data_IF_286653694018
#
_entry.id   IF_286653694018
#
_cell.length_a   1.000
_cell.length_b   1.000
_cell.length_c   1.000
_cell.angle_alpha   90.00
_cell.angle_beta   90.00
_cell.angle_gamma   90.00
#
_symmetry.space_group_name_H-M   'P 1'
#
loop_
_entity.id
_entity.type
_entity.pdbx_description
1 polymer ?
#
# COMPACT_ATOMS: atom_id res chain seq x y z
N UNK A 1 16.45 16.37 -10.17
CA UNK A 1 17.73 16.94 -9.79
C UNK A 1 17.58 16.12 -8.20
N UNK A 2 19.03 15.85 -7.27
CA UNK A 2 19.36 15.68 -6.02
C UNK A 2 19.24 16.80 -5.54
N UNK A 3 18.71 17.26 -3.96
CA UNK A 3 18.78 18.37 -3.48
C UNK A 3 19.33 17.77 -2.26
N UNK A 4 19.84 19.13 -1.26
CA UNK A 4 20.83 18.86 -0.26
C UNK A 4 19.28 18.28 0.94
N UNK A 5 20.28 17.52 1.70
CA UNK A 5 19.22 16.28 2.50
C UNK A 5 19.17 17.53 3.87
N UNK A 6 18.60 16.14 4.61
CA UNK A 6 18.12 16.70 6.09
C UNK A 6 17.53 16.07 7.26
N UNK A 7 16.86 16.39 8.31
CA UNK A 7 16.19 15.39 8.94
C UNK A 7 14.54 14.83 8.37
N UNK A 8 14.85 13.80 8.79
CA UNK A 8 13.02 12.92 8.18
C UNK A 8 12.80 12.10 9.20
N UNK A 9 11.62 12.06 9.05
CA UNK A 9 11.20 11.46 10.46
C UNK A 9 9.73 10.76 10.00
N UNK A 10 9.05 9.71 10.45
CA UNK A 10 8.02 9.15 9.97
C UNK A 10 6.73 10.10 10.74
N UNK A 11 5.64 9.44 10.19
CA UNK A 11 4.26 10.20 10.48
C UNK A 11 4.17 9.57 12.31
N UNK A 12 4.21 8.89 12.98
CA UNK A 12 4.50 8.63 13.97
C UNK A 12 5.58 9.53 14.90
N UNK A 13 6.35 9.41 14.31
CA UNK A 13 8.00 10.19 14.81
C UNK A 13 8.72 9.36 15.79
N UNK A 14 8.28 8.02 15.83
CA UNK A 14 9.42 6.92 16.39
C UNK A 14 10.41 6.83 15.53
N UNK A 15 10.44 6.96 14.22
CA UNK A 15 11.88 6.97 13.61
C UNK A 15 12.14 8.34 12.67
N UNK A 16 13.88 8.39 13.15
CA UNK A 16 13.58 9.42 12.09
C UNK A 16 15.52 9.12 11.98
N UNK A 17 16.01 10.26 10.62
CA UNK A 17 17.53 9.69 10.30
C UNK A 17 18.00 11.23 9.58
N UNK A 18 18.90 11.39 9.48
CA UNK A 18 19.46 12.18 8.62
C UNK A 18 19.85 12.09 7.49
N UNK A 19 19.56 12.43 6.30
CA UNK A 19 19.68 11.56 4.88
C UNK A 19 20.74 12.90 4.61
N UNK A 20 21.53 12.33 3.48
CA UNK A 20 22.63 13.18 2.42
C UNK A 20 21.79 13.82 1.58
N UNK A 21 20.99 13.35 0.78
CA UNK A 21 20.57 14.08 -0.31
C UNK A 21 18.93 13.48 -0.67
N UNK A 22 18.21 14.52 -0.51
CA UNK A 22 16.49 14.19 -1.05
C UNK A 22 16.14 14.03 -2.18
N UNK A 23 15.28 13.30 -3.05
CA UNK A 23 14.55 13.53 -4.66
C UNK A 23 13.14 13.32 -4.23
N UNK A 24 12.65 14.42 -5.17
CA UNK A 24 10.97 14.08 -5.69
C UNK A 24 10.30 14.17 -7.74
N UNK A 25 10.95 13.04 -7.60
CA UNK A 25 10.94 12.57 -9.04
C UNK A 25 9.33 12.97 -10.01
N UNK A 26 9.35 13.50 -10.62
CA UNK A 26 8.05 13.83 -11.48
C UNK A 26 7.76 12.81 -12.47
N UNK A 27 8.79 12.28 -12.97
CA UNK A 27 8.48 11.15 -14.21
C UNK A 27 9.44 9.73 -13.82
N UNK A 28 8.98 9.00 -14.49
CA UNK A 28 10.11 7.42 -14.21
C UNK A 28 11.76 7.60 -14.83
N UNK A 29 11.68 8.35 -15.86
CA UNK A 29 12.79 9.13 -15.98
C UNK A 29 13.88 9.91 -15.47
N UNK A 30 13.31 10.64 -14.81
CA UNK A 30 13.73 11.30 -13.48
C UNK A 30 14.01 10.54 -12.26
N UNK A 31 13.52 9.15 -11.69
CA UNK A 31 13.56 8.16 -10.88
C UNK A 31 14.97 8.09 -11.59
N UNK A 32 14.65 7.44 -12.55
CA UNK A 32 16.25 6.62 -12.99
C UNK A 32 17.01 7.02 -13.07
N UNK A 33 17.12 8.23 -13.38
CA UNK A 33 18.46 9.31 -13.35
C UNK A 33 19.17 9.13 -11.85
N UNK A 34 18.12 9.36 -10.55
CA UNK A 34 18.49 9.89 -9.85
C UNK A 34 19.13 9.04 -8.93
N UNK A 35 18.32 7.61 -9.02
CA UNK A 35 18.98 6.26 -8.36
C UNK A 35 19.90 5.56 -9.32
N UNK A 36 20.49 5.81 -10.22
CA UNK A 36 21.66 5.97 -11.19
C UNK A 36 22.72 6.55 -10.29
N UNK A 37 22.42 7.81 -10.26
CA UNK A 37 23.35 8.98 -9.80
C UNK A 37 24.09 8.59 -8.29
N UNK A 38 22.77 8.17 -7.49
CA UNK A 38 23.04 7.58 -6.18
C UNK A 38 24.00 6.81 -6.05
N UNK A 39 23.26 5.38 -7.01
CA UNK A 39 24.38 4.32 -7.15
C UNK A 39 25.83 4.35 -7.29
N UNK A 40 25.91 5.04 -8.75
CA UNK A 40 27.49 5.48 -9.27
C UNK A 40 28.23 6.25 -7.81
N UNK A 41 27.64 7.00 -6.86
CA UNK A 41 28.00 7.73 -6.13
C UNK A 41 28.19 6.95 -4.89
N UNK A 42 27.97 5.26 -4.39
CA UNK A 42 28.14 4.99 -3.19
C UNK A 42 26.99 4.58 -2.68
N UNK A 43 25.77 6.01 -2.62
CA UNK A 43 24.59 6.13 -1.70
C UNK A 43 23.65 5.26 -1.64
N UNK A 44 23.28 4.36 -0.66
CA UNK A 44 21.98 3.74 -0.71
C UNK A 44 21.07 4.81 -0.36
N UNK A 45 19.59 4.26 -1.49
CA UNK A 45 18.46 4.51 -1.85
C UNK A 45 17.19 4.08 -1.25
N UNK A 46 16.44 4.93 -0.02
CA UNK A 46 15.14 4.60 0.41
C UNK A 46 14.40 5.53 0.03
N UNK A 47 13.30 4.66 -0.25
CA UNK A 47 11.87 5.56 -0.90
C UNK A 47 11.06 5.36 0.38
N UNK A 48 10.22 6.60 1.23
CA UNK A 48 9.01 6.62 1.87
C UNK A 48 7.87 7.31 1.11
N UNK A 49 6.79 6.56 1.14
CA UNK A 49 5.38 7.15 1.14
C UNK A 49 5.16 8.27 2.10
N UNK A 50 4.08 8.29 2.84
CA UNK A 50 3.50 8.35 3.98
C UNK A 50 3.70 8.36 5.26
N UNK A 51 4.50 7.41 5.01
CA UNK A 51 5.62 7.38 6.38
C UNK A 51 5.03 6.64 7.86
N UNK A 52 3.94 5.93 7.38
CA UNK A 52 3.03 5.36 8.47
C UNK A 52 3.88 3.92 8.91
N UNK A 53 4.99 3.53 8.51
CA UNK A 53 5.63 2.80 9.35
C UNK A 53 6.32 2.84 10.37
N UNK A 54 5.91 2.06 11.40
CA UNK A 54 7.22 1.97 12.69
C UNK A 54 7.83 1.55 12.87
N UNK A 55 8.83 0.61 11.68
CA UNK A 55 9.95 0.14 11.89
C UNK A 55 10.69 1.07 11.12
N UNK A 56 12.15 0.83 11.11
CA UNK A 56 13.27 1.43 10.30
C UNK A 56 12.95 1.39 8.78
N UNK A 57 12.00 0.69 8.19
CA UNK A 57 12.39 0.30 6.66
C UNK A 57 12.40 1.73 5.72
N UNK A 58 12.13 2.91 6.03
CA UNK A 58 12.56 4.13 5.01
C UNK A 58 14.03 4.83 5.76
N UNK A 59 14.62 4.46 6.63
CA UNK A 59 15.33 4.95 7.00
C UNK A 59 16.84 4.74 6.06
N UNK A 60 17.56 6.02 5.99
CA UNK A 60 18.68 5.93 4.78
C UNK A 60 19.85 6.95 5.47
N UNK A 61 21.14 6.60 5.35
CA UNK A 61 21.88 8.20 5.40
C UNK A 61 22.45 8.61 4.12
N UNK A 62 21.54 7.80 3.01
CA UNK A 62 22.13 8.21 1.38
C UNK A 62 20.96 9.14 0.78
N UNK A 63 20.20 8.56 0.01
CA UNK A 63 19.28 9.43 -0.80
C UNK A 63 18.08 8.75 -0.48
N UNK A 64 17.27 9.84 -0.05
CA UNK A 64 15.97 9.47 0.37
C UNK A 64 15.08 9.91 -0.47
N UNK A 65 14.10 9.47 -1.17
CA UNK A 65 13.21 9.79 -2.52
C UNK A 65 11.77 10.37 -1.46
N UNK A 66 10.61 10.49 -2.29
CA UNK A 66 9.72 10.85 -2.18
C UNK A 66 8.93 10.92 -3.63
N UNK A 67 7.89 9.82 -3.67
CA UNK A 67 6.87 9.55 -5.27
C UNK A 67 6.04 10.63 -5.11
N UNK A 68 6.05 11.42 -4.24
CA UNK A 68 4.65 12.60 -4.69
C UNK A 68 4.33 12.95 -5.79
N UNK A 69 5.83 13.76 -6.25
CA UNK A 69 5.39 13.52 -8.26
C UNK A 69 4.84 12.35 -9.07
N UNK A 70 4.99 11.30 -8.84
CA UNK A 70 4.64 10.58 -9.40
C UNK A 70 2.95 9.86 -8.95
N UNK A 71 2.07 10.46 -9.72
CA UNK A 71 0.97 10.39 -9.03
C UNK A 71 -0.03 10.01 -10.16
N UNK A 72 -1.45 9.38 -10.14
CA UNK A 72 -2.57 9.31 -10.78
C UNK A 72 -2.60 7.89 -11.46
N UNK A 73 -3.41 7.43 -11.87
CA UNK A 73 -4.10 6.31 -13.25
C UNK A 73 -3.09 6.57 -14.14
N UNK A 74 -2.39 5.54 -14.56
CA UNK A 74 -1.63 5.37 -16.13
C UNK A 74 -2.66 4.78 -17.22
N UNK A 75 -3.69 4.08 -16.41
CA UNK A 75 -4.13 3.11 -17.33
C UNK A 75 -5.47 2.19 -16.91
N UNK A 76 -6.69 2.06 -17.24
CA UNK A 76 -7.86 1.46 -16.95
C UNK A 76 -7.63 0.57 -17.97
N UNK A 77 -7.89 -0.86 -18.15
CA UNK A 77 -8.54 -2.08 -18.65
C UNK A 77 -9.82 -2.52 -18.35
N UNK A 78 -10.88 -1.80 -18.39
CA UNK A 78 -12.18 -2.16 -17.43
C UNK A 78 -12.57 -3.68 -18.35
N UNK A 79 -11.97 -4.05 -19.46
CA UNK A 79 -11.91 -5.65 -19.63
C UNK A 79 -11.52 -6.69 -18.68
N UNK A 80 -10.81 -6.36 -18.74
CA UNK A 80 -9.65 -7.30 -17.72
C UNK A 80 -9.32 -6.91 -16.09
N UNK A 81 -10.63 -5.85 -15.78
CA UNK A 81 -10.68 -4.93 -14.43
C UNK A 81 -9.01 -4.79 -14.01
N UNK A 82 -8.27 -4.05 -14.46
CA UNK A 82 -6.84 -4.21 -14.09
C UNK A 82 -6.74 -1.93 -14.42
N UNK A 83 -6.26 -1.84 -13.26
CA UNK A 83 -5.58 -0.63 -13.03
C UNK A 83 -4.05 -0.30 -12.83
N UNK A 84 -3.10 0.55 -13.53
CA UNK A 84 -2.24 0.88 -13.66
C UNK A 84 -1.90 2.84 -13.03
N UNK A 85 -1.36 2.28 -12.07
CA UNK A 85 -1.29 3.43 -11.29
C UNK A 85 0.06 4.01 -10.59
N UNK A 86 0.79 5.08 -10.62
CA UNK A 86 1.76 5.68 -10.47
C UNK A 86 2.48 5.30 -9.25
N UNK A 87 3.29 4.92 -8.41
CA UNK A 87 3.64 4.44 -7.33
C UNK A 87 3.24 5.32 -5.79
N UNK A 88 3.31 6.59 -6.65
CA UNK A 88 3.27 8.00 -4.78
C UNK A 88 2.01 7.62 -5.14
N UNK A 89 1.10 7.62 -5.73
CA UNK A 89 -0.59 7.96 -5.61
C UNK A 89 -1.16 7.16 -4.33
N UNK A 90 -2.01 8.18 -3.84
CA UNK A 90 -2.71 7.77 -2.24
C UNK A 90 -3.68 6.42 -2.76
N UNK A 91 -3.80 5.81 -1.77
CA UNK A 91 -5.31 4.90 -1.98
C UNK A 91 -6.53 5.82 -1.48
N UNK A 92 -6.47 7.01 -0.97
CA UNK A 92 -7.94 7.69 -1.27
C UNK A 92 -8.15 8.08 -2.77
N UNK A 93 -6.81 8.88 -3.40
CA UNK A 93 -6.72 9.54 -4.80
C UNK A 93 -7.22 8.07 -5.62
N UNK A 94 -6.45 7.23 -5.44
CA UNK A 94 -7.19 6.01 -6.08
C UNK A 94 -8.48 5.19 -6.43
N UNK A 95 -8.84 5.62 -4.89
CA UNK A 95 -10.19 4.71 -4.39
C UNK A 95 -11.33 5.72 -5.10
N UNK A 96 -10.74 7.23 -5.26
CA UNK A 96 -11.93 8.19 -5.88
C UNK A 96 -11.82 8.15 -7.11
N UNK A 97 -10.86 7.58 -7.96
CA UNK A 97 -10.46 7.30 -9.42
C UNK A 97 -11.16 6.46 -9.68
N UNK A 98 -11.09 5.21 -9.14
CA UNK A 98 -12.02 3.94 -9.46
C UNK A 98 -13.27 3.97 -9.69
N UNK A 99 -13.93 4.61 -8.77
CA UNK A 99 -15.32 4.77 -8.46
C UNK A 99 -16.37 5.57 -9.25
N UNK A 100 -15.75 6.47 -9.95
CA UNK A 100 -15.63 7.21 -11.00
C UNK A 100 -15.86 6.66 -12.38
N UNK A 101 -15.50 5.19 -12.56
CA UNK A 101 -15.22 4.30 -13.69
C UNK A 101 -15.85 2.76 -13.03
N UNK A 102 -16.63 2.62 -12.38
CA UNK A 102 -17.33 2.20 -12.14
C UNK A 102 -16.65 1.04 -11.35
N UNK A 103 -15.64 1.16 -10.93
CA UNK A 103 -14.31 0.22 -10.08
C UNK A 103 -14.15 0.92 -8.76
N UNK A 104 -13.54 -0.53 -7.96
CA UNK A 104 -13.10 -0.51 -6.49
C UNK A 104 -11.90 -1.83 -6.47
N UNK A 105 -11.08 -1.49 -5.22
CA UNK A 105 -9.97 -2.34 -4.97
C UNK A 105 -11.10 -3.62 -4.43
N UNK A 106 -10.13 -4.50 -4.23
CA UNK A 106 -10.83 -6.20 -3.77
C UNK A 106 -10.57 -5.59 -2.21
N UNK A 107 -9.53 -5.44 -1.90
CA UNK A 107 -9.23 -5.05 -0.43
C UNK A 107 -8.78 -3.91 0.24
N UNK A 108 -8.88 -3.16 0.58
CA UNK A 108 -7.43 -2.10 1.45
C UNK A 108 -7.60 -1.93 2.78
N UNK A 109 -6.62 -1.21 3.40
CA UNK A 109 -6.58 -1.32 5.10
C UNK A 109 -7.27 -0.05 5.65
N UNK A 110 -7.67 0.33 6.62
CA UNK A 110 -8.31 1.49 7.33
C UNK A 110 -7.18 2.65 7.36
N UNK A 111 -6.46 2.75 6.45
CA UNK A 111 -5.69 4.24 6.41
C UNK A 111 -5.88 4.50 4.81
N UNK A 112 -6.25 5.33 3.92
CA UNK A 112 -6.41 5.48 3.01
C UNK A 112 -5.50 6.67 2.55
N UNK A 113 -4.77 7.24 3.78
CA UNK A 113 -4.19 8.48 2.90
C UNK A 113 -2.32 7.81 2.67
N UNK A 114 -2.08 6.68 2.94
CA UNK A 114 -0.89 5.83 2.54
C UNK A 114 -0.78 5.80 0.65
N UNK A 115 0.48 6.34 0.47
CA UNK A 115 0.59 5.71 -0.84
C UNK A 115 0.82 4.29 -0.97
N UNK A 116 0.35 4.35 -2.07
CA UNK A 116 -0.08 2.76 -2.85
C UNK A 116 1.48 1.94 -2.66
N UNK A 117 2.21 2.53 -3.09
CA UNK A 117 3.79 1.42 -3.25
C UNK A 117 4.29 1.41 -1.96
N UNK A 118 3.73 2.30 -1.06
CA UNK A 118 4.19 1.57 0.63
C UNK A 118 3.38 1.23 1.11
N UNK A 119 2.30 0.72 0.88
CA UNK A 119 1.45 0.17 1.67
C UNK A 119 1.14 -1.32 1.48
N UNK A 120 1.87 -1.23 0.10
CA UNK A 120 1.33 -2.62 -1.16
C UNK A 120 2.81 -3.47 0.06
N UNK A 121 3.81 -2.71 -0.44
CA UNK A 121 5.53 -3.61 -0.10
C UNK A 121 5.74 -3.91 1.71
N UNK A 122 4.76 -3.07 1.89
CA UNK A 122 4.47 -3.39 3.73
C UNK A 122 3.70 -4.09 4.29
N UNK A 123 3.13 -5.12 3.44
CA UNK A 123 1.84 -6.01 3.24
C UNK A 123 0.59 -5.56 3.89
N UNK A 124 0.33 -4.18 3.96
CA UNK A 124 -0.95 -3.92 4.20
C UNK A 124 -2.13 -4.27 3.90
N UNK A 125 -2.71 -4.74 5.36
CA UNK A 125 -4.17 -6.06 4.64
C UNK A 125 -5.69 -4.91 5.57
N UNK A 126 -6.43 -5.35 5.08
CA UNK A 126 -7.88 -5.30 5.05
C UNK A 126 -8.45 -6.31 6.39
N UNK A 127 -9.31 -6.10 6.39
CA UNK A 127 -10.27 -7.42 7.03
C UNK A 127 -10.78 -8.64 5.97
N UNK A 128 -11.47 -10.11 6.35
CA UNK A 128 -12.13 -10.53 5.21
C UNK A 128 -11.37 -12.05 5.41
N UNK A 129 -11.85 -13.23 5.92
CA UNK A 129 -10.98 -14.33 6.41
C UNK A 129 -10.60 -14.88 4.04
N UNK A 130 -11.15 -14.47 3.45
CA UNK A 130 -11.14 -14.60 2.35
C UNK A 130 -10.64 -13.67 1.09
N UNK A 131 -10.16 -12.74 1.92
CA UNK A 131 -9.50 -11.71 1.33
C UNK A 131 -7.84 -11.75 1.74
N UNK A 132 -6.87 -11.89 0.85
CA UNK A 132 -5.34 -11.79 0.81
C UNK A 132 -5.15 -9.75 1.14
N UNK A 133 -3.76 -9.88 1.66
CA UNK A 133 -3.83 -8.65 1.97
C UNK A 133 -4.02 -7.72 0.35
N UNK A 134 -2.96 -6.53 0.43
CA UNK A 134 -3.32 -5.29 -0.60
C UNK A 134 -2.01 -5.90 -1.60
N UNK A 135 -0.72 -5.96 -1.35
CA UNK A 135 -0.18 -6.64 -2.29
C UNK A 135 -0.56 -8.06 -3.32
N UNK A 136 -1.23 -8.65 -2.85
CA UNK A 136 -2.32 -9.77 -3.73
C UNK A 136 -2.80 -9.55 -4.73
N UNK A 137 -3.62 -8.14 -5.16
CA UNK A 137 -4.05 -8.02 -6.09
C UNK A 137 -3.08 -7.49 -6.95
N UNK A 138 -1.59 -7.36 -7.04
CA UNK A 138 -0.76 -6.61 -8.04
C UNK A 138 -0.91 -7.89 -8.55
N UNK A 139 -0.74 -7.41 -10.27
CA UNK A 139 -0.82 -8.26 -11.51
C UNK A 139 0.42 -7.54 -12.34
N UNK A 140 1.10 -6.29 -12.05
CA UNK A 140 2.54 -6.18 -12.72
C UNK A 140 2.92 -5.27 -11.59
N UNK A 141 4.39 -4.51 -11.99
CA UNK A 141 5.17 -3.52 -11.24
C UNK A 141 6.26 -3.05 -11.76
N UNK A 142 6.54 -2.04 -12.15
CA UNK A 142 7.50 -1.35 -12.79
C UNK A 142 8.42 -1.35 -11.58
N UNK A 143 9.82 -1.17 -11.38
CA UNK A 143 10.80 -1.19 -10.91
C UNK A 143 12.61 -0.56 -11.56
N UNK A 144 12.77 0.85 -10.69
CA UNK A 144 13.78 0.95 -11.09
C UNK A 144 14.47 0.62 -10.35
N UNK A 145 15.91 0.00 -11.29
CA UNK A 145 16.92 -1.10 -10.66
C UNK A 145 18.34 0.10 -10.28
N UNK A 146 19.12 -0.49 -9.33
CA UNK A 146 19.65 0.43 -9.44
C UNK A 146 20.89 1.19 -10.14
N UNK A 147 21.08 0.32 -11.15
CA UNK A 147 21.47 1.05 -12.81
C UNK A 147 20.72 2.25 -13.75
N UNK A 148 19.87 2.25 -13.27
CA UNK A 148 18.68 3.07 -14.09
C UNK A 148 18.25 2.42 -14.75
N UNK A 149 18.34 0.84 -15.13
CA UNK A 149 17.00 0.56 -15.90
C UNK A 149 15.74 -0.18 -15.47
N UNK A 150 14.94 0.00 -15.94
CA UNK A 150 13.38 -0.26 -15.83
C UNK A 150 13.01 -1.81 -15.74
N UNK A 151 12.73 -2.77 -14.81
CA UNK A 151 11.97 -3.91 -14.83
C UNK A 151 10.82 -3.89 -14.56
N UNK A 152 10.26 -4.20 -15.73
CA UNK A 152 8.31 -4.47 -15.55
C UNK A 152 8.48 -6.22 -15.70
N UNK A 153 7.42 -6.69 -14.74
CA UNK A 153 7.34 -7.87 -13.97
C UNK A 153 5.63 -7.99 -14.25
N UNK A 154 5.38 -8.88 -14.24
CA UNK A 154 3.76 -9.19 -14.48
C UNK A 154 3.60 -10.18 -14.43
N UNK A 155 1.81 -11.50 -14.32
CA UNK A 155 1.76 -12.54 -13.67
C UNK A 155 2.16 -13.42 -15.06
N UNK A 156 3.07 -13.40 -16.03
CA UNK A 156 3.22 -14.35 -16.78
C UNK A 156 4.63 -14.75 -15.99
N UNK A 157 5.08 -14.18 -14.86
CA UNK A 157 6.40 -14.46 -14.06
C UNK A 157 5.71 -14.74 -12.88
N UNK A 158 5.02 -15.45 -12.54
CA UNK A 158 4.46 -15.43 -11.07
C UNK A 158 5.60 -15.42 -9.65
N UNK A 159 6.59 -16.35 -10.08
CA UNK A 159 7.91 -16.32 -8.93
C UNK A 159 8.31 -14.72 -8.51
N UNK A 160 8.62 -13.99 -9.95
CA UNK A 160 9.26 -12.81 -9.70
C UNK A 160 8.36 -12.12 -9.36
N UNK A 161 6.92 -11.78 -9.54
CA UNK A 161 5.52 -10.94 -9.15
C UNK A 161 5.82 -11.13 -7.67
N UNK A 162 5.85 -12.80 -7.20
CA UNK A 162 5.37 -12.71 -6.15
C UNK A 162 6.79 -11.91 -4.91
N UNK A 163 7.88 -12.69 -5.13
CA UNK A 163 9.21 -11.58 -4.56
C UNK A 163 9.06 -10.37 -4.62
N UNK A 164 8.42 -9.65 -5.92
CA UNK A 164 8.25 -8.34 -5.84
C UNK A 164 7.42 -7.29 -4.63
N UNK A 165 5.88 -8.22 -4.69
CA UNK A 165 4.85 -7.81 -3.98
C UNK A 165 4.79 -7.56 -3.00
N UNK A 166 6.17 -8.14 -1.97
CA UNK A 166 5.98 -7.42 -0.19
C UNK A 166 8.07 -7.30 -0.36
N UNK A 167 8.13 -6.92 -0.84
CA UNK A 167 9.88 -6.78 -1.57
C UNK A 167 10.80 -5.43 -0.33
N UNK A 168 9.84 -4.75 0.43
CA UNK A 168 10.18 -3.71 1.03
C UNK A 168 11.24 -2.86 0.93
N UNK A 169 11.10 -2.96 -1.00
CA UNK A 169 12.25 -2.07 -2.01
C UNK A 169 13.20 -2.22 -2.03
N UNK A 170 13.62 -3.95 -1.70
CA UNK A 170 14.83 -4.26 -1.57
C UNK A 170 15.20 -4.70 -3.14
N UNK A 171 14.27 -5.20 -4.09
CA UNK A 171 14.02 -5.30 -5.52
C UNK A 171 14.37 -3.92 -6.58
N UNK A 172 14.33 -2.70 -5.60
CA UNK A 172 14.09 -1.76 -6.72
C UNK A 172 13.29 -0.47 -6.39
N UNK A 173 13.15 0.57 -6.82
CA UNK A 173 12.18 1.49 -6.48
C UNK A 173 10.82 1.44 -7.71
N UNK A 174 10.12 0.78 -6.96
CA UNK A 174 8.57 0.77 -7.73
C UNK A 174 8.62 2.51 -8.59
N UNK A 175 7.91 2.74 -9.39
CA UNK A 175 7.39 3.59 -10.21
C UNK A 175 6.41 3.66 -10.79
N UNK A 176 5.60 2.33 -10.81
CA UNK A 176 4.26 2.18 -11.18
C UNK A 176 3.50 0.77 -11.07
N UNK A 177 2.37 0.58 -10.49
CA UNK A 177 1.94 -0.75 -10.18
C UNK A 177 0.34 -1.03 -11.02
N UNK A 178 0.55 -2.38 -11.19
CA UNK A 178 -1.41 -2.62 -12.12
C UNK A 178 -1.29 -3.74 -10.83
N UNK A 179 -3.05 -3.13 -10.70
CA UNK A 179 -3.79 -3.64 -9.80
C UNK A 179 -4.77 -4.53 -10.34
N UNK A 180 -5.04 -5.65 -10.16
CA UNK A 180 -6.65 -6.65 -10.60
C UNK A 180 -7.82 -5.56 -9.65
N UNK A 181 -8.62 -5.38 -9.76
CA UNK A 181 -9.75 -4.85 -9.25
C UNK A 181 -10.69 -5.17 -9.57
N UNK A 182 -12.16 -4.70 -9.10
CA UNK A 182 -13.31 -5.30 -9.47
C UNK A 182 -14.29 -4.35 -9.25
N UNK A 183 -15.69 -4.67 -9.87
CA UNK A 183 -16.84 -3.74 -10.15
C UNK A 183 -17.08 -2.85 -8.92
N UNK A 184 -17.59 -1.78 -8.91
CA UNK A 184 -17.80 -1.07 -7.94
C UNK A 184 -18.78 -1.81 -6.73
N UNK A 185 -18.79 -1.83 -5.57
CA UNK A 185 -19.67 -2.05 -4.33
C UNK A 185 -20.08 -1.23 -3.41
N UNK A 186 -20.81 -1.44 -2.59
CA UNK A 186 -21.28 -1.02 -1.42
C UNK A 186 -20.72 -1.65 -0.61
N UNK A 187 -20.64 -1.45 0.90
CA UNK A 187 -20.58 -1.88 2.10
C UNK A 187 -21.26 -1.41 3.11
N UNK A 188 -22.25 -2.69 3.68
CA UNK A 188 -22.90 -2.25 4.82
C UNK A 188 -22.69 -2.60 6.16
N UNK A 189 -22.01 -1.12 6.66
CA UNK A 189 -21.50 -1.50 8.36
C UNK A 189 -22.64 -1.31 9.37
N UNK A 190 -22.42 -2.29 10.08
CA UNK A 190 -22.71 -2.24 11.53
C UNK A 190 -21.96 -2.67 12.86
N UNK A 191 -22.17 -1.68 13.25
CA UNK A 191 -21.17 -1.88 14.96
C UNK A 191 -22.55 -2.05 15.56
N UNK A 192 -21.63 -3.07 16.93
CA UNK A 192 -22.19 -3.26 18.04
C UNK A 192 -20.91 -3.49 19.39
N UNK A 193 -21.62 -3.38 20.41
CA UNK A 193 -21.07 -3.40 21.72
C UNK A 193 -21.43 -4.78 22.51
N UNK A 194 -20.48 -5.69 22.51
CA UNK A 194 -20.90 -6.91 23.35
C UNK A 194 -19.41 -7.23 24.01
N UNK A 195 -19.34 -8.86 25.10
CA UNK A 195 -18.91 -8.74 26.06
C UNK A 195 -17.65 -9.55 24.89
N UNK A 196 -16.36 -9.21 26.00
CA UNK A 196 -15.20 -10.57 25.32
C UNK A 196 -15.68 -11.78 24.91
N UNK A 197 -16.46 -12.35 25.89
CA UNK A 197 -16.63 -13.91 25.49
C UNK A 197 -18.38 -13.95 24.49
N UNK A 198 -18.94 -13.44 24.67
CA UNK A 198 -19.73 -13.10 23.43
C UNK A 198 -19.28 -13.00 22.42
N UNK A 199 -18.21 -12.31 22.00
CA UNK A 199 -17.25 -11.63 20.77
C UNK A 199 -16.85 -13.16 20.35
N UNK A 200 -16.28 -13.79 21.47
CA UNK A 200 -15.31 -14.88 20.74
C UNK A 200 -16.15 -16.30 20.65
N UNK A 201 -17.53 -16.34 21.30
CA UNK A 201 -18.30 -17.36 20.87
C UNK A 201 -19.33 -17.44 19.07
N UNK A 202 -18.98 -16.15 19.07
CA UNK A 202 -19.70 -16.12 17.79
C UNK A 202 -18.39 -15.56 16.31
N UNK A 203 -17.28 -15.15 17.11
CA UNK A 203 -16.42 -14.85 16.19
C UNK A 203 -16.15 -15.48 14.71
N UNK A 204 -15.85 -17.30 14.93
CA UNK A 204 -15.78 -17.89 13.47
C UNK A 204 -16.89 -17.67 12.62
N UNK A 205 -18.51 -17.88 13.28
CA UNK A 205 -19.45 -17.99 12.25
C UNK A 205 -19.87 -16.59 11.73
N UNK A 206 -19.35 -15.41 12.61
CA UNK A 206 -19.12 -13.86 12.14
C UNK A 206 -18.17 -13.88 11.31
N UNK A 207 -16.79 -14.65 11.30
CA UNK A 207 -15.87 -14.48 9.98
C UNK A 207 -15.81 -15.72 8.69
N UNK A 208 -16.86 -16.46 9.21
CA UNK A 208 -17.12 -17.42 7.97
C UNK A 208 -18.31 -16.23 7.03
N UNK A 209 -18.94 -15.88 7.49
CA UNK A 209 -20.52 -15.11 6.75
C UNK A 209 -20.04 -14.37 6.62
N UNK A 210 -19.53 -13.04 6.65
CA UNK A 210 -19.21 -11.64 6.68
C UNK A 210 -18.08 -11.92 5.42
N UNK A 211 -18.33 -10.75 4.37
CA UNK A 211 -17.17 -10.26 3.59
C UNK A 211 -16.33 -9.47 4.30
N UNK A 212 -16.15 -8.95 5.45
CA UNK A 212 -15.21 -8.46 6.33
C UNK A 212 -15.71 -8.21 7.60
N UNK A 213 -15.03 -8.80 8.94
CA UNK A 213 -15.56 -8.75 9.83
C UNK A 213 -14.32 -8.40 10.93
N UNK A 214 -14.24 -7.41 11.74
CA UNK A 214 -13.25 -7.07 12.80
C UNK A 214 -13.87 -6.78 14.65
N UNK A 215 -13.18 -6.64 15.12
CA UNK A 215 -13.42 -6.49 16.67
C UNK A 215 -12.57 -5.29 17.05
N UNK A 216 -12.42 -4.27 18.17
CA UNK A 216 -11.61 -3.82 18.70
C UNK A 216 -12.02 -3.76 20.38
N UNK A 217 -10.74 -4.42 20.60
CA UNK A 217 -10.87 -4.86 22.13
C UNK A 217 -9.88 -3.89 22.74
N UNK A 218 -9.74 -3.77 23.83
CA UNK A 218 -8.43 -2.76 25.21
C UNK A 218 -8.57 -4.21 26.52
N UNK A 219 -6.90 -4.15 26.23
CA UNK A 219 -6.73 -5.13 26.95
C UNK A 219 -6.86 -4.68 28.60
N UNK A 220 -7.28 -4.24 28.94
CA UNK A 220 -7.02 -3.58 30.12
C UNK A 220 -8.24 -4.41 31.56
N UNK A 221 -7.59 -4.04 32.70
CA UNK A 221 -8.69 -4.79 33.62
C UNK A 221 -10.14 -4.55 33.67
N UNK A 222 -10.52 -3.74 33.47
CA UNK A 222 -11.63 -2.61 33.10
C UNK A 222 -12.74 -2.99 32.31
N UNK A 223 -12.02 -3.37 31.02
CA UNK A 223 -12.33 -3.01 30.03
C UNK A 223 -13.22 -4.95 29.38
N UNK A 224 -14.08 -5.16 29.80
CA UNK A 224 -14.65 -6.27 29.29
C UNK A 224 -15.63 -6.51 27.93
N UNK A 225 -15.56 -5.51 27.56
CA UNK A 225 -16.54 -5.01 26.45
C UNK A 225 -15.88 -5.10 25.01
N UNK A 226 -16.03 -5.42 23.48
CA UNK A 226 -15.36 -5.97 22.45
C UNK A 226 -16.48 -4.22 21.35
N UNK A 227 -16.26 -3.91 20.61
CA UNK A 227 -16.74 -3.36 19.57
C UNK A 227 -16.65 -4.09 18.07
N UNK A 228 -17.99 -4.82 18.03
CA UNK A 228 -17.76 -5.62 16.36
C UNK A 228 -18.56 -5.01 15.23
N UNK A 229 -17.39 -5.38 14.16
CA UNK A 229 -17.67 -4.78 12.88
C UNK A 229 -17.38 -5.83 11.71
N UNK A 230 -18.62 -6.32 11.78
CA UNK A 230 -18.87 -7.13 10.24
C UNK A 230 -19.72 -6.27 9.54
N UNK A 231 -19.07 -6.78 8.39
CA UNK A 231 -19.18 -5.55 6.83
C UNK A 231 -20.15 -6.74 6.27
N UNK A 232 -21.65 -6.69 5.43
CA UNK A 232 -22.05 -7.49 4.64
C UNK A 232 -21.72 -6.54 3.49
N UNK A 233 -21.18 -7.03 2.64
CA UNK A 233 -21.50 -6.57 0.95
C UNK A 233 -22.94 -6.66 0.51
N UNK A 234 -23.79 -5.49 0.23
CA UNK A 234 -24.44 -5.75 -0.65
C UNK A 234 -24.28 -5.18 -1.75
N UNK A 235 -24.32 -6.44 -3.10
CA UNK A 235 -23.68 -5.26 -4.09
C UNK A 235 -25.28 -5.40 -4.66
N UNK A 236 -25.17 -3.56 -4.75
CA UNK A 236 -25.89 -3.08 -4.99
C UNK A 236 -25.61 -2.78 -7.47
N UNK A 237 -26.62 -3.29 -7.56
CA UNK A 237 -26.49 -3.03 -9.29
C UNK A 237 -26.69 -1.76 -10.00
#
# INVERSE_FOLDING_TARGET
>A
MMEAGGHWRNWVGNQSCIVRHRGAPDSEAALAEMVREATSSGLNVRCAGSGHSFTPVALTSGLHLTLSGLQGITNIDTARKRVSVHAGTTINTLGKALKRSGLSMINQGDIDSQALAGALTTGTHGTGLKLGNMASQIVGIRLVQPDGSILAIDDSEPDMLNAARVSIGMLGVISEITLQVMDSYNLHEKLWRCTFDECMEQHDDLAANHRHFGFFWCPVPESRHCYCLPDTSSVST
#
